data_IF_753950619419
#
_entry.id   IF_753950619419
#
_cell.length_a   1.000
_cell.length_b   1.000
_cell.length_c   1.000
_cell.angle_alpha   90.00
_cell.angle_beta   90.00
_cell.angle_gamma   90.00
#
_symmetry.space_group_name_H-M   'P 1'
#
loop_
_entity.id
_entity.type
_entity.pdbx_description
1 polymer ?
#
# COMPACT_ATOMS: atom_id res chain seq x y z
N UNK A 1 -6.09 -0.21 23.12
CA UNK A 1 -6.71 -0.68 21.57
C UNK A 1 -5.56 -1.99 20.90
N UNK A 2 -6.63 -3.04 21.00
CA UNK A 2 -5.66 -4.29 20.29
C UNK A 2 -5.41 -3.41 18.95
N UNK A 3 -3.80 -4.00 19.20
CA UNK A 3 -4.04 -4.13 17.41
C UNK A 3 -4.12 -4.92 16.80
N UNK A 4 -4.57 -4.59 15.61
CA UNK A 4 -5.50 -5.94 14.77
C UNK A 4 -3.91 -6.47 13.97
N UNK A 5 -3.64 -7.89 13.89
CA UNK A 5 -3.05 -8.36 13.20
C UNK A 5 -3.21 -8.42 11.89
N UNK A 6 -2.08 -8.36 10.76
CA UNK A 6 -2.05 -8.04 9.43
C UNK A 6 -3.07 -9.68 8.94
N UNK A 7 -3.07 -10.27 9.45
CA UNK A 7 -4.28 -11.62 9.48
C UNK A 7 -5.49 -10.87 9.36
N UNK A 8 -6.00 -9.98 10.29
CA UNK A 8 -7.29 -9.46 10.61
C UNK A 8 -7.77 -8.32 9.49
N UNK A 9 -6.62 -7.98 9.08
CA UNK A 9 -6.81 -6.57 7.92
C UNK A 9 -6.44 -7.44 6.66
N UNK A 10 -6.27 -8.88 6.21
CA UNK A 10 -6.48 -9.63 5.04
C UNK A 10 -7.86 -9.61 5.07
N UNK A 11 -8.71 -9.84 6.29
CA UNK A 11 -9.97 -10.33 6.22
C UNK A 11 -10.54 -9.31 5.66
N UNK A 12 -10.37 -7.53 6.11
CA UNK A 12 -11.41 -6.26 6.41
C UNK A 12 -10.94 -5.76 4.95
N UNK A 13 -9.78 -5.95 4.34
CA UNK A 13 -9.56 -4.75 3.39
C UNK A 13 -9.28 -5.56 1.88
N UNK A 14 -9.60 -5.07 0.63
CA UNK A 14 -9.22 -5.62 -0.37
C UNK A 14 -7.67 -4.96 -0.74
N UNK A 15 -7.19 -6.65 -1.26
CA UNK A 15 -5.81 -6.55 -1.35
C UNK A 15 -5.33 -6.17 -3.04
N UNK A 16 -4.74 -5.42 -3.20
CA UNK A 16 -4.05 -5.33 -4.40
C UNK A 16 -2.27 -5.75 -5.00
N UNK A 17 -2.25 -6.57 -5.79
CA UNK A 17 -0.98 -7.01 -6.21
C UNK A 17 -0.54 -5.51 -6.84
N UNK A 18 0.62 -5.23 -7.19
CA UNK A 18 1.35 -4.09 -7.31
C UNK A 18 2.68 -4.72 -8.43
N UNK A 19 1.95 -4.62 -10.13
CA UNK A 19 2.95 -5.05 -11.07
C UNK A 19 3.26 -3.99 -11.47
N UNK A 20 5.10 -3.91 -11.93
CA UNK A 20 5.48 -3.13 -12.72
C UNK A 20 5.41 -4.15 -14.55
N UNK A 21 5.35 -3.56 -15.53
CA UNK A 21 5.49 -3.95 -16.65
C UNK A 21 5.76 -3.02 -17.82
N UNK A 22 5.71 -3.63 -18.97
CA UNK A 22 6.05 -2.67 -20.20
C UNK A 22 5.68 -1.27 -20.36
N UNK A 23 4.59 -1.41 -19.39
CA UNK A 23 3.29 -0.07 -19.93
C UNK A 23 3.38 0.59 -18.54
N UNK A 24 4.12 0.32 -17.61
CA UNK A 24 3.95 0.88 -16.13
C UNK A 24 3.69 -0.25 -15.18
N UNK A 25 2.87 0.61 -13.96
CA UNK A 25 2.28 -0.28 -13.24
C UNK A 25 1.24 -0.73 -13.16
N UNK A 26 0.42 -1.47 -12.53
CA UNK A 26 -0.85 -2.12 -12.88
C UNK A 26 -1.27 -2.57 -11.42
N UNK A 27 -2.77 -2.38 -10.80
CA UNK A 27 -3.13 -3.27 -9.42
C UNK A 27 -4.06 -4.19 -10.28
N UNK A 28 -3.84 -5.41 -9.75
CA UNK A 28 -4.28 -6.58 -9.84
C UNK A 28 -5.10 -7.30 -8.43
N UNK A 29 -6.28 -6.94 -8.07
CA UNK A 29 -7.06 -7.16 -7.33
C UNK A 29 -6.80 -8.94 -7.04
N UNK A 30 -6.65 -8.87 -5.59
CA UNK A 30 -5.84 -10.60 -5.25
C UNK A 30 -6.94 -11.37 -4.28
N UNK A 31 -8.14 -11.79 -5.05
CA UNK A 31 -8.68 -12.91 -4.06
C UNK A 31 -8.47 -13.71 -3.26
N UNK A 32 -7.52 -14.15 -3.78
CA UNK A 32 -6.58 -15.90 -3.44
C UNK A 32 -6.12 -15.62 -2.19
N UNK A 33 -5.67 -14.26 -1.50
CA UNK A 33 -4.76 -14.01 -0.43
C UNK A 33 -6.04 -13.65 0.64
N UNK A 34 -5.78 -15.10 1.80
CA UNK A 34 -6.67 -15.09 2.65
C UNK A 34 -6.37 -15.12 3.89
N UNK A 35 -4.52 -14.95 4.15
CA UNK A 35 -3.70 -15.31 5.41
C UNK A 35 -2.40 -14.74 5.08
N UNK A 36 -1.61 -14.37 6.06
CA UNK A 36 -0.35 -13.83 5.90
C UNK A 36 0.68 -14.91 5.04
N UNK A 37 -0.07 -16.37 5.04
CA UNK A 37 0.27 -17.37 4.20
C UNK A 37 0.34 -17.79 3.08
N UNK A 38 -0.45 -16.73 2.41
CA UNK A 38 -0.78 -16.76 0.82
C UNK A 38 0.44 -16.58 0.22
N UNK A 39 1.34 -15.41 0.67
CA UNK A 39 2.70 -14.80 -0.34
C UNK A 39 3.83 -15.13 0.53
N UNK A 40 4.83 -14.63 -0.68
CA UNK A 40 5.87 -14.89 -0.15
C UNK A 40 6.41 -13.93 0.21
N UNK A 41 6.68 -14.11 1.86
CA UNK A 41 7.32 -12.21 2.74
C UNK A 41 8.94 -12.24 2.68
N UNK A 42 9.33 -13.05 1.94
CA UNK A 42 10.66 -13.16 1.52
C UNK A 42 10.97 -11.78 0.41
N UNK A 43 9.92 -11.74 -0.37
CA UNK A 43 9.99 -10.79 -1.39
C UNK A 43 8.81 -10.07 -1.60
N UNK A 44 7.84 -10.01 -1.28
CA UNK A 44 6.57 -9.13 -1.01
C UNK A 44 6.68 -8.78 0.23
N UNK A 45 5.64 -7.66 1.00
CA UNK A 45 5.14 -7.12 2.17
C UNK A 45 3.72 -6.64 1.75
N UNK A 46 2.78 -6.82 2.59
CA UNK A 46 1.24 -6.27 2.35
C UNK A 46 1.53 -4.49 2.92
N UNK A 47 1.36 -3.74 2.27
CA UNK A 47 1.46 -2.40 2.75
C UNK A 47 0.08 -1.96 3.00
N UNK A 48 -0.71 -0.73 4.13
CA UNK A 48 -1.69 -0.17 4.02
C UNK A 48 -1.27 0.81 3.27
N UNK A 49 -2.53 1.39 2.14
CA UNK A 49 -2.48 2.27 1.76
C UNK A 49 -2.95 3.82 2.40
N UNK A 50 -3.46 3.56 3.43
CA UNK A 50 -3.62 4.77 4.41
C UNK A 50 -2.94 4.68 5.57
N UNK A 51 -2.23 4.59 6.54
CA UNK A 51 -1.10 4.40 7.71
C UNK A 51 -2.29 4.07 8.34
N UNK A 52 -1.68 2.88 9.20
CA UNK A 52 -3.18 1.93 9.68
C UNK A 52 -3.17 3.10 11.34
N UNK A 53 -2.18 3.44 11.58
CA UNK A 53 -2.97 4.58 12.81
C UNK A 53 -3.49 5.43 12.61
N UNK A 54 -3.09 6.43 11.50
CA UNK A 54 -4.07 7.79 10.84
C UNK A 54 -5.40 6.89 10.55
N UNK A 55 -5.44 6.04 9.96
CA UNK A 55 -6.85 5.27 9.76
C UNK A 55 -8.04 5.16 10.47
N UNK A 56 -7.45 4.02 11.47
CA UNK A 56 -7.90 3.71 12.83
C UNK A 56 -8.68 5.36 13.74
N UNK A 57 -7.54 6.24 13.39
CA UNK A 57 -8.26 7.17 14.47
C UNK A 57 -9.22 8.35 13.62
N UNK A 58 -9.46 8.20 12.78
CA UNK A 58 -9.92 9.11 11.63
C UNK A 58 -10.84 8.21 10.75
N UNK A 59 -11.16 7.21 11.18
CA UNK A 59 -12.22 6.52 10.05
C UNK A 59 -13.37 7.15 9.60
N UNK A 60 -14.15 7.55 9.98
CA UNK A 60 -15.05 8.14 9.48
C UNK A 60 -14.61 9.41 9.02
N UNK A 61 -13.77 9.82 8.88
CA UNK A 61 -13.45 11.30 7.81
C UNK A 61 -13.09 10.31 6.32
N UNK A 62 -12.37 9.67 6.73
CA UNK A 62 -12.53 8.92 5.21
C UNK A 62 -13.37 8.72 4.86
N UNK A 63 -14.44 7.35 5.19
CA UNK A 63 -15.25 6.90 5.06
C UNK A 63 -16.56 8.04 4.49
N UNK A 64 -16.51 9.02 5.10
CA UNK A 64 -17.24 10.15 4.79
C UNK A 64 -17.33 10.64 3.43
N UNK A 65 -15.80 10.60 2.70
CA UNK A 65 -15.33 11.15 1.46
C UNK A 65 -15.36 10.09 0.31
N UNK A 66 -15.68 8.38 0.79
CA UNK A 66 -14.88 7.60 0.21
C UNK A 66 -14.09 7.20 -0.04
N UNK A 67 -13.23 7.38 0.70
CA UNK A 67 -11.46 6.94 0.51
C UNK A 67 -11.71 6.09 1.69
N UNK A 68 -11.49 4.19 1.00
CA UNK A 68 -11.21 3.03 1.56
C UNK A 68 -10.24 2.94 1.93
N UNK A 69 -10.03 2.26 2.92
CA UNK A 69 -8.60 1.42 3.24
C UNK A 69 -8.19 0.12 2.24
N UNK A 70 -6.87 -0.10 2.09
CA UNK A 70 -6.56 -1.11 1.07
C UNK A 70 -5.35 -1.97 0.98
N UNK A 71 -5.12 -2.94 0.98
CA UNK A 71 -3.52 -3.65 1.18
C UNK A 71 -3.13 -3.38 -0.22
N UNK A 72 -1.77 -3.45 -0.18
CA UNK A 72 -1.21 -3.42 -1.37
C UNK A 72 0.37 -4.62 -1.50
N UNK A 73 -0.05 -5.34 -2.34
CA UNK A 73 0.95 -6.83 -2.21
C UNK A 73 1.91 -5.89 -2.66
N UNK A 74 3.66 -5.45 -2.02
CA UNK A 74 4.25 -4.91 -3.16
C UNK A 74 5.79 -5.81 -2.54
N UNK A 75 7.01 -5.29 -3.71
CA UNK A 75 7.93 -6.02 -3.40
C UNK A 75 8.79 -5.33 -2.33
N UNK A 76 9.39 -6.01 -1.36
CA UNK A 76 10.48 -5.76 -0.24
C UNK A 76 10.90 -4.09 -0.58
N UNK A 77 11.71 -4.56 -2.10
CA UNK A 77 12.81 -2.76 -1.93
C UNK A 77 11.48 -1.60 -2.39
N UNK A 78 10.15 -1.97 -3.01
CA UNK A 78 9.42 -0.85 -2.98
C UNK A 78 8.79 -0.26 -1.72
N UNK A 79 8.62 -1.74 -0.84
CA UNK A 79 8.05 -1.17 0.66
C UNK A 79 9.00 -0.24 1.42
N UNK A 80 10.25 -0.72 0.93
CA UNK A 80 11.38 0.39 1.72
C UNK A 80 11.56 1.59 1.41
N UNK A 81 11.66 2.15 0.21
CA UNK A 81 11.36 3.07 -0.53
C UNK A 81 9.93 3.84 -0.59
N UNK A 82 8.74 3.68 -0.02
CA UNK A 82 7.52 4.11 0.23
C UNK A 82 7.83 4.62 1.43
N UNK A 83 8.24 3.93 2.50
CA UNK A 83 8.32 4.72 4.07
C UNK A 83 10.35 5.56 4.19
N UNK A 84 10.46 5.84 2.84
CA UNK A 84 12.36 6.38 3.08
C UNK A 84 12.97 5.19 4.40
N UNK A 85 12.82 3.86 3.90
CA UNK A 85 14.49 2.91 4.98
C UNK A 85 14.64 2.81 4.27
N UNK A 86 15.08 2.51 2.75
CA UNK A 86 16.30 2.60 2.14
C UNK A 86 17.30 3.13 2.02
N UNK A 87 18.63 2.14 1.84
CA UNK A 87 19.80 3.09 2.39
C UNK A 87 19.89 4.32 1.48
N UNK A 88 19.55 4.48 -0.21
CA UNK A 88 19.43 5.32 -1.10
C UNK A 88 17.91 5.72 -1.16
N UNK A 89 17.24 6.69 -0.45
CA UNK A 89 15.76 6.73 -0.76
C UNK A 89 15.55 7.29 -2.26
N UNK A 90 14.96 7.56 -3.34
CA UNK A 90 14.24 7.87 -4.36
C UNK A 90 13.47 8.98 -4.24
N UNK A 91 13.77 10.38 -4.56
CA UNK A 91 12.83 11.76 -5.11
C UNK A 91 11.16 10.44 -5.57
N UNK A 92 10.25 11.55 -5.46
CA UNK A 92 9.04 11.42 -5.90
C UNK A 92 9.15 11.00 -7.40
N UNK A 93 9.97 11.73 -7.77
CA UNK A 93 10.27 11.74 -9.84
C UNK A 93 11.29 10.43 -10.13
N UNK A 94 12.14 10.60 -9.11
CA UNK A 94 12.86 8.87 -9.56
C UNK A 94 12.11 8.12 -9.43
N UNK A 95 11.18 8.21 -8.06
CA UNK A 95 10.07 6.58 -7.55
C UNK A 95 9.57 6.10 -9.03
N UNK A 96 8.94 7.52 -9.41
CA UNK A 96 7.58 7.00 -10.44
C UNK A 96 8.96 6.55 -11.81
N UNK A 97 9.82 7.28 -12.36
CA UNK A 97 10.64 6.56 -13.32
C UNK A 97 10.86 5.52 -12.89
N UNK A 98 11.36 4.96 -11.96
CA UNK A 98 11.50 3.65 -11.45
C UNK A 98 10.86 2.42 -11.60
N UNK A 99 9.65 2.97 -10.68
CA UNK A 99 8.46 1.82 -10.47
C UNK A 99 7.39 2.19 -11.43
N UNK A 100 7.33 3.09 -12.12
CA UNK A 100 5.83 3.23 -13.01
C UNK A 100 4.87 3.23 -12.47
N UNK A 101 4.84 3.85 -11.13
CA UNK A 101 3.84 4.52 -10.51
C UNK A 101 4.56 5.81 -9.49
N UNK A 102 3.25 6.80 -9.52
CA UNK A 102 3.63 8.07 -8.39
C UNK A 102 3.59 6.88 -7.03
N UNK A 103 4.80 7.74 -5.96
CA UNK A 103 4.56 7.31 -4.27
C UNK A 103 3.26 7.28 -4.16
N UNK A 104 2.54 8.40 -4.46
CA UNK A 104 1.07 8.95 -3.54
C UNK A 104 -0.30 8.26 -3.88
N UNK A 105 0.14 7.25 -5.51
CA UNK A 105 -0.64 5.94 -5.53
C UNK A 105 -0.83 4.86 -4.35
N UNK A 106 0.63 4.44 -3.95
CA UNK A 106 1.19 3.69 -2.89
C UNK A 106 1.04 4.09 -1.79
N UNK A 107 0.97 4.69 -1.06
CA UNK A 107 0.43 5.57 -0.14
C UNK A 107 -0.68 6.87 0.28
N UNK A 108 -1.40 6.95 1.13
CA UNK A 108 -2.84 8.32 1.07
C UNK A 108 -1.62 9.37 1.26
N UNK A 109 -1.90 10.02 0.53
CA UNK A 109 -1.24 12.09 1.28
C UNK A 109 -2.15 12.79 0.67
N UNK A 110 -3.12 13.62 1.75
CA UNK A 110 -4.08 14.36 1.71
C UNK A 110 -3.33 15.45 0.69
N UNK A 111 -1.91 15.89 0.81
CA UNK A 111 -1.74 17.26 -0.07
C UNK A 111 -1.70 16.67 -1.44
N UNK A 112 -0.96 15.31 -1.76
CA UNK A 112 -1.40 14.96 -2.92
C UNK A 112 -2.80 13.92 -3.41
N UNK A 113 -3.82 14.42 -2.67
CA UNK A 113 -5.13 13.96 -2.79
C UNK A 113 -6.36 15.35 -3.48
N UNK A 114 -6.93 15.30 -3.78
CA UNK A 114 -8.33 15.89 -4.25
C UNK A 114 -9.13 16.44 -3.16
N UNK A 115 -8.30 16.01 -1.69
CA UNK A 115 -9.01 16.31 -0.24
C UNK A 115 -7.95 17.20 0.89
#
# INVERSE_FOLDING_TARGET
MCKSTMNEDIKNYPIYAVIKDIYGCRFIEMNNIKSTADYNHFTHNLHHFIPKQQYDKNKQWYEERGIKQKLLLVPISMHEQIHNQSVNNLSDDDFEAWYGVSRWELVFNRKHSKY
#
